data_IF_639024016432
#
_entry.id   IF_639024016432
#
_cell.length_a   1.000
_cell.length_b   1.000
_cell.length_c   1.000
_cell.angle_alpha   90.00
_cell.angle_beta   90.00
_cell.angle_gamma   90.00
#
_symmetry.space_group_name_H-M   'P 1'
#
loop_
_entity.id
_entity.type
_entity.pdbx_description
1 polymer ?
#
# COMPACT_ATOMS: atom_id res chain seq x y z
N UNK A 1 -9.28 -17.78 -46.47
CA UNK A 1 -8.73 -16.49 -45.78
C UNK A 1 -9.54 -16.36 -44.73
N UNK A 2 -8.77 -16.52 -43.52
CA UNK A 2 -9.37 -16.65 -42.50
C UNK A 2 -9.33 -15.02 -41.94
N UNK A 3 -10.21 -14.09 -41.95
CA UNK A 3 -10.70 -12.50 -41.05
C UNK A 3 -10.47 -12.74 -39.80
N UNK A 4 -9.18 -12.61 -39.27
CA UNK A 4 -9.09 -12.01 -38.00
C UNK A 4 -10.29 -11.00 -37.97
N UNK A 5 -11.41 -11.28 -36.99
CA UNK A 5 -11.65 -9.62 -36.14
C UNK A 5 -11.39 -9.55 -35.30
N UNK A 6 -10.16 -8.57 -35.35
CA UNK A 6 -9.82 -7.78 -34.31
C UNK A 6 -10.70 -7.41 -33.32
N UNK A 7 -10.90 -7.85 -31.82
CA UNK A 7 -12.17 -7.64 -30.83
C UNK A 7 -11.25 -6.63 -30.88
N UNK A 8 -12.54 -5.62 -30.55
CA UNK A 8 -12.85 -4.09 -29.56
C UNK A 8 -12.23 -4.00 -28.47
N UNK A 9 -11.12 -3.66 -27.89
CA UNK A 9 -11.25 -3.60 -26.58
C UNK A 9 -12.11 -2.80 -25.33
N UNK A 10 -12.22 -3.60 -24.83
CA UNK A 10 -13.23 -2.82 -23.52
C UNK A 10 -12.54 -1.38 -22.82
N UNK A 11 -13.51 -0.73 -22.80
CA UNK A 11 -12.96 0.17 -21.76
C UNK A 11 -12.26 0.79 -20.58
N UNK A 12 -12.33 -1.21 -20.16
CA UNK A 12 -11.34 -1.48 -19.18
C UNK A 12 -10.38 -1.83 -19.28
N UNK A 13 -10.04 -2.98 -20.47
CA UNK A 13 -9.17 -3.15 -20.92
C UNK A 13 -8.11 -1.90 -21.45
N UNK A 14 -8.52 -0.85 -22.16
CA UNK A 14 -7.68 0.53 -22.51
C UNK A 14 -7.37 0.99 -21.68
N UNK A 15 -7.97 1.22 -20.16
CA UNK A 15 -7.50 1.63 -18.83
C UNK A 15 -6.54 0.75 -18.41
N UNK A 16 -6.65 -0.29 -17.88
CA UNK A 16 -5.90 -1.25 -17.56
C UNK A 16 -4.27 -0.86 -18.66
N UNK A 17 -4.45 -0.84 -20.06
CA UNK A 17 -3.35 -0.68 -20.85
C UNK A 17 -2.56 0.18 -20.19
N UNK A 18 -3.27 1.57 -20.44
CA UNK A 18 -2.44 2.94 -20.10
C UNK A 18 -1.93 3.30 -18.88
N UNK A 19 -2.81 2.63 -17.68
CA UNK A 19 -2.49 2.31 -16.66
C UNK A 19 -0.87 1.33 -16.27
N UNK A 20 -0.82 0.49 -16.71
CA UNK A 20 0.63 0.42 -17.43
C UNK A 20 1.62 0.42 -18.04
N UNK A 21 0.96 0.96 -19.35
CA UNK A 21 2.01 1.92 -19.82
C UNK A 21 2.84 3.26 -19.73
N UNK A 22 1.70 3.82 -18.34
CA UNK A 22 2.02 4.75 -17.79
C UNK A 22 3.60 4.26 -16.77
N UNK A 23 3.62 3.38 -16.08
CA UNK A 23 4.54 2.74 -14.83
C UNK A 23 5.40 2.59 -15.67
N UNK A 24 5.26 1.77 -16.84
CA UNK A 24 7.18 1.66 -17.86
C UNK A 24 7.37 3.35 -18.07
N UNK A 25 6.91 4.28 -18.40
CA UNK A 25 7.72 5.39 -18.75
C UNK A 25 7.82 6.12 -17.73
N UNK A 26 7.59 5.96 -16.11
CA UNK A 26 8.57 7.04 -15.54
C UNK A 26 8.79 5.75 -14.22
N UNK A 27 8.45 4.19 -14.88
CA UNK A 27 9.79 3.74 -14.23
C UNK A 27 10.66 2.48 -14.47
N UNK A 28 12.01 2.05 -13.59
CA UNK A 28 12.75 1.47 -14.96
C UNK A 28 12.09 -0.16 -14.55
N UNK A 29 12.68 -1.07 -15.62
CA UNK A 29 12.03 -2.50 -15.63
C UNK A 29 12.05 -3.12 -13.71
N UNK A 30 12.92 -2.80 -13.22
CA UNK A 30 12.81 -3.36 -12.06
C UNK A 30 11.84 -3.20 -10.90
N UNK A 31 11.52 -1.64 -10.83
CA UNK A 31 10.68 -1.46 -10.15
C UNK A 31 9.31 -1.37 -10.50
N UNK A 32 8.90 -1.76 -11.95
CA UNK A 32 7.67 -2.21 -12.77
C UNK A 32 7.33 -3.16 -12.24
N UNK A 33 8.27 -4.02 -12.08
CA UNK A 33 7.82 -5.70 -11.72
C UNK A 33 7.51 -5.74 -10.46
N UNK A 34 8.31 -4.62 -9.61
CA UNK A 34 7.85 -4.78 -8.10
C UNK A 34 6.47 -4.16 -7.88
N UNK A 35 5.96 -3.02 -8.57
CA UNK A 35 4.72 -2.70 -8.61
C UNK A 35 3.80 -3.88 -9.30
N UNK A 36 4.04 -4.53 -10.20
CA UNK A 36 2.66 -5.49 -10.84
C UNK A 36 3.25 -6.97 -9.61
N UNK A 37 4.18 -7.22 -9.01
CA UNK A 37 4.05 -8.31 -7.85
C UNK A 37 3.31 -7.56 -6.54
N UNK A 38 3.14 -6.49 -6.38
CA UNK A 38 2.67 -6.14 -5.38
C UNK A 38 0.79 -6.07 -5.55
N UNK A 39 0.59 -5.75 -6.85
CA UNK A 39 -0.89 -5.94 -6.94
C UNK A 39 -1.10 -7.22 -7.38
N UNK A 40 -0.36 -7.80 -7.75
CA UNK A 40 -0.64 -9.94 -7.64
C UNK A 40 -0.61 -10.44 -6.02
N UNK A 41 0.22 -9.82 -5.31
CA UNK A 41 0.00 -10.53 -3.78
C UNK A 41 -1.59 -9.78 -3.62
N UNK A 42 -2.30 -8.22 -4.01
CA UNK A 42 -3.13 -7.65 -3.26
C UNK A 42 -4.50 -8.66 -4.42
N UNK A 43 -4.30 -9.25 -5.61
CA UNK A 43 -5.34 -10.01 -6.30
C UNK A 43 -5.71 -11.60 -5.36
N UNK A 44 -4.40 -12.38 -4.90
CA UNK A 44 -4.05 -13.43 -3.99
C UNK A 44 -5.39 -12.82 -2.91
N UNK A 45 -5.06 -11.66 -2.23
CA UNK A 45 -5.65 -11.44 -0.46
C UNK A 45 -6.83 -11.21 -0.95
N UNK A 46 -7.33 -10.34 -2.15
CA UNK A 46 -9.00 -10.36 -2.61
C UNK A 46 -9.37 -11.38 -2.53
N UNK A 47 -8.75 -12.40 -3.45
CA UNK A 47 -9.16 -13.94 -3.68
C UNK A 47 -9.51 -14.83 -1.82
N UNK A 48 -8.07 -14.64 -1.33
CA UNK A 48 -8.23 -15.74 0.47
C UNK A 48 -9.37 -14.66 1.28
N UNK A 49 -9.57 -13.59 0.94
CA UNK A 49 -10.78 -12.30 1.61
C UNK A 49 -12.32 -12.98 2.05
N UNK A 50 -12.38 -13.98 0.68
CA UNK A 50 -13.60 -14.07 0.64
C UNK A 50 -13.93 -15.75 1.53
N UNK A 51 -12.81 -16.07 1.72
CA UNK A 51 -12.71 -17.63 2.66
C UNK A 51 -12.59 -16.94 4.06
N UNK A 52 -11.71 -16.84 4.01
CA UNK A 52 -11.02 -16.18 5.27
C UNK A 52 -11.16 -15.18 6.71
N UNK A 53 -11.59 -14.25 5.08
CA UNK A 53 -11.88 -12.85 6.41
C UNK A 53 -10.93 -12.23 6.22
N UNK A 54 -10.75 -10.97 7.60
CA UNK A 54 -9.88 -10.56 7.64
C UNK A 54 -8.07 -11.11 8.07
N UNK A 55 -8.92 -12.79 8.50
CA UNK A 55 -7.25 -13.06 8.43
C UNK A 55 -6.58 -13.18 7.41
N UNK A 56 -6.76 -12.93 6.29
CA UNK A 56 -6.28 -13.06 4.82
C UNK A 56 -5.26 -12.51 4.81
N UNK A 57 -5.44 -11.32 5.45
CA UNK A 57 -4.39 -9.95 5.43
C UNK A 57 -3.09 -10.70 6.29
N UNK A 58 -2.88 -11.93 6.41
CA UNK A 58 -1.04 -12.42 7.11
C UNK A 58 -0.30 -12.55 5.45
N UNK A 59 -0.20 -12.45 4.28
CA UNK A 59 -0.34 -12.84 3.27
C UNK A 59 0.55 -11.26 2.79
N UNK A 60 -0.10 -10.23 3.37
CA UNK A 60 0.06 -8.90 3.00
C UNK A 60 1.36 -9.07 3.78
N UNK A 61 1.29 -8.94 5.07
CA UNK A 61 2.09 -8.52 6.41
C UNK A 61 3.39 -9.52 6.28
N UNK A 62 3.10 -10.42 5.43
CA UNK A 62 4.53 -11.64 4.93
C UNK A 62 4.81 -11.58 3.47
N UNK A 63 4.82 -10.60 2.83
CA UNK A 63 5.12 -9.54 1.79
C UNK A 63 6.37 -8.87 1.85
N UNK A 64 7.22 -9.49 0.97
CA UNK A 64 8.50 -9.16 1.64
C UNK A 64 8.96 -7.26 0.98
N UNK A 65 8.10 -7.34 -0.30
CA UNK A 65 8.26 -5.95 -1.20
C UNK A 65 7.59 -5.05 0.39
N UNK A 66 6.32 -5.40 0.84
CA UNK A 66 5.92 -4.75 1.97
C UNK A 66 5.96 -4.27 2.77
N UNK A 67 7.22 -5.34 3.13
CA UNK A 67 8.26 -5.52 4.88
C UNK A 67 9.62 -4.84 4.51
N UNK A 68 9.87 -5.00 3.10
CA UNK A 68 11.41 -3.61 2.92
C UNK A 68 10.43 -2.46 2.31
N UNK A 69 9.51 -1.90 2.21
CA UNK A 69 8.51 -0.80 1.57
C UNK A 69 8.59 0.03 3.60
N UNK A 70 8.08 -0.79 4.21
CA UNK A 70 7.68 -0.59 5.78
C UNK A 70 9.24 0.03 6.85
N UNK A 71 10.21 -1.04 6.37
CA UNK A 71 11.16 -0.80 7.18
C UNK A 71 12.13 0.35 6.51
N UNK A 72 12.33 0.61 4.81
CA UNK A 72 12.54 1.82 4.44
C UNK A 72 11.78 2.90 5.04
N UNK A 73 10.48 2.91 4.96
CA UNK A 73 9.81 4.20 5.65
C UNK A 73 9.99 4.67 7.03
N UNK A 74 9.80 3.73 7.72
CA UNK A 74 10.36 3.81 9.03
C UNK A 74 12.04 4.36 9.48
N UNK A 75 13.05 3.66 8.54
CA UNK A 75 14.32 4.09 8.42
C UNK A 75 14.45 6.03 8.30
N UNK A 76 13.64 6.27 6.85
CA UNK A 76 13.42 7.76 6.55
C UNK A 76 12.95 8.75 7.76
N UNK A 77 12.31 8.29 8.48
CA UNK A 77 11.23 9.09 9.44
C UNK A 77 12.02 8.64 10.37
N UNK A 78 13.21 7.64 11.24
CA UNK A 78 13.78 7.98 12.37
C UNK A 78 13.63 8.93 13.18
N UNK A 79 14.37 9.80 13.18
CA UNK A 79 14.24 11.63 13.41
C UNK A 79 13.30 11.63 14.09
N UNK A 80 12.66 11.26 13.15
CA UNK A 80 10.80 11.88 13.90
C UNK A 80 10.06 10.97 14.65
N UNK A 81 9.91 10.22 14.89
CA UNK A 81 9.94 9.47 16.21
C UNK A 81 10.96 9.43 17.11
N UNK A 82 12.21 9.67 17.40
CA UNK A 82 13.58 9.13 18.28
C UNK A 82 13.09 10.62 19.30
N UNK A 83 13.05 11.83 18.21
CA UNK A 83 12.80 13.62 18.50
C UNK A 83 11.33 13.27 19.40
N UNK A 84 10.34 12.55 19.34
CA UNK A 84 8.93 12.90 19.91
C UNK A 84 8.98 11.20 20.99
N UNK A 85 10.12 11.27 21.19
CA UNK A 85 10.26 9.71 22.49
C UNK A 85 8.92 8.99 22.20
N UNK A 86 9.01 8.15 20.72
CA UNK A 86 7.64 7.51 20.36
C UNK A 86 9.20 5.99 20.25
N UNK A 87 8.54 5.23 20.32
CA UNK A 87 9.30 3.82 19.85
C UNK A 87 8.83 3.44 18.80
N UNK A 88 9.77 2.73 18.27
CA UNK A 88 9.80 2.39 17.11
C UNK A 88 8.42 1.68 16.28
N UNK A 89 8.02 0.78 17.55
CA UNK A 89 6.87 -0.21 17.06
C UNK A 89 5.38 0.54 17.30
N UNK A 90 5.34 1.78 18.04
CA UNK A 90 3.88 2.35 17.97
C UNK A 90 3.88 3.30 16.88
N UNK A 91 5.27 3.70 16.19
CA UNK A 91 5.08 4.35 15.06
C UNK A 91 4.84 3.21 14.28
N UNK A 92 5.34 2.14 13.87
CA UNK A 92 5.26 1.04 12.75
C UNK A 92 3.80 0.64 12.52
N UNK A 93 2.70 0.65 13.77
CA UNK A 93 1.81 0.06 13.72
C UNK A 93 0.75 1.10 13.60
N UNK A 94 1.30 2.19 13.19
CA UNK A 94 0.27 3.47 12.70
C UNK A 94 0.36 3.52 11.09
N UNK A 95 0.99 2.73 10.67
CA UNK A 95 1.43 2.39 9.10
C UNK A 95 1.28 1.09 8.67
N UNK A 96 0.66 0.05 9.92
CA UNK A 96 0.06 -1.27 9.41
C UNK A 96 -1.05 -1.32 9.44
N UNK A 97 -1.70 -0.11 9.97
CA UNK A 97 -2.84 0.45 10.40
C UNK A 97 -3.36 1.36 8.48
N UNK A 98 -2.80 2.14 8.14
CA UNK A 98 -2.88 2.67 7.13
C UNK A 98 -2.41 1.78 5.97
N UNK A 99 -1.62 1.18 5.74
CA UNK A 99 -1.91 -0.04 4.83
C UNK A 99 -2.68 -0.76 4.84
N UNK A 100 -3.60 -1.95 6.04
CA UNK A 100 -5.00 -2.38 6.41
C UNK A 100 -5.87 -1.57 5.23
N UNK A 101 -6.14 -0.21 5.48
CA UNK A 101 -6.80 0.16 5.00
C UNK A 101 -7.06 1.05 3.79
N UNK A 102 -5.91 1.14 3.21
CA UNK A 102 -5.32 1.15 1.52
C UNK A 102 -5.97 -0.20 0.88
N UNK A 103 -5.06 -1.83 1.43
CA UNK A 103 -5.90 -2.83 0.73
C UNK A 103 -7.24 -2.72 0.55
N UNK A 104 -8.12 -2.52 1.83
CA UNK A 104 -9.25 -3.07 1.80
C UNK A 104 -10.21 -1.76 0.92
N UNK A 105 -9.69 -0.62 0.96
CA UNK A 105 -10.12 0.34 -0.61
C UNK A 105 -9.70 0.47 -1.70
N UNK A 106 -9.01 -0.78 -2.08
CA UNK A 106 -8.27 -0.73 -3.13
C UNK A 106 -8.99 -1.14 -4.48
N UNK A 107 -8.97 -0.64 -5.60
CA UNK A 107 -9.92 -1.37 -6.35
C UNK A 107 -9.25 -1.76 -7.81
N UNK A 108 -9.31 -2.35 -8.56
CA UNK A 108 -8.47 -2.35 -10.13
C UNK A 108 -9.21 -1.44 -11.01
N UNK A 109 -10.41 -0.80 -10.61
CA UNK A 109 -10.53 0.80 -11.21
C UNK A 109 -9.74 1.64 -10.58
N UNK A 110 -8.69 1.32 -9.69
CA UNK A 110 -7.91 2.87 -9.29
C UNK A 110 -7.00 3.24 -10.30
N UNK A 111 -7.19 4.56 -10.51
CA UNK A 111 -5.76 5.21 -11.76
C UNK A 111 -4.57 4.74 -10.91
N UNK A 112 -4.14 4.52 -9.75
CA UNK A 112 -3.14 3.93 -9.35
C UNK A 112 -2.99 2.73 -8.91
N UNK A 113 -1.37 2.22 -9.39
CA UNK A 113 -1.85 0.73 -8.28
C UNK A 113 -1.46 0.95 -7.15
N UNK A 114 -1.15 -0.40 -6.30
CA UNK A 114 -1.22 -0.52 -5.15
C UNK A 114 -0.61 -0.16 -4.82
N UNK A 115 0.48 -0.40 -5.08
CA UNK A 115 2.22 0.27 -4.89
C UNK A 115 2.60 1.58 -4.38
N UNK A 116 1.87 2.09 -5.75
CA UNK A 116 1.59 3.70 -5.83
C UNK A 116 0.86 4.65 -4.41
N UNK A 117 0.19 3.81 -4.46
CA UNK A 117 -0.80 4.81 -3.24
C UNK A 117 -0.38 4.36 -2.04
N UNK A 118 0.27 3.11 -2.03
CA UNK A 118 0.90 2.95 -0.59
C UNK A 118 2.03 3.50 0.32
N UNK A 119 2.87 3.82 -1.48
CA UNK A 119 4.16 4.45 -1.06
C UNK A 119 3.77 5.99 -0.68
N UNK A 120 2.48 6.42 -1.65
CA UNK A 120 1.99 8.10 -1.30
C UNK A 120 1.56 8.54 -0.06
N UNK A 121 0.54 7.54 0.50
CA UNK A 121 0.07 7.32 2.04
C UNK A 121 1.36 6.92 3.04
N UNK A 122 2.49 6.35 2.61
CA UNK A 122 3.46 6.38 3.97
C UNK A 122 4.12 7.71 3.86
N UNK A 123 4.66 8.41 3.05
CA UNK A 123 5.12 9.55 3.15
C UNK A 123 4.19 10.22 3.26
N UNK A 124 3.11 10.64 3.13
CA UNK A 124 2.06 11.22 3.58
C UNK A 124 2.08 11.23 5.32
N UNK A 125 1.63 9.50 5.65
CA UNK A 125 1.54 9.49 7.83
C UNK A 125 2.99 9.80 7.92
N UNK A 126 4.06 9.35 7.28
CA UNK A 126 5.57 9.81 7.88
C UNK A 126 5.35 11.78 8.44
N UNK A 127 5.24 12.16 7.43
CA UNK A 127 5.24 13.74 7.23
C UNK A 127 4.09 14.35 8.49
N UNK A 128 2.91 14.17 8.39
CA UNK A 128 2.09 14.54 9.66
C UNK A 128 2.32 14.23 11.02
N UNK A 129 3.17 12.87 10.99
CA UNK A 129 3.92 12.77 11.98
C UNK A 129 5.03 13.39 12.71
N UNK A 130 5.94 14.60 11.47
CA UNK A 130 6.04 15.00 12.05
C UNK A 130 6.54 16.44 12.35
N UNK A 131 4.89 16.66 11.63
CA UNK A 131 4.19 18.41 11.70
C UNK A 131 3.52 18.08 12.60
N UNK A 132 2.37 17.62 12.92
CA UNK A 132 1.60 16.82 14.29
C UNK A 132 2.34 16.43 15.69
N UNK A 133 2.48 17.24 16.82
CA UNK A 133 2.30 17.05 18.05
C UNK A 133 1.87 15.92 17.68
N UNK A 134 2.15 14.65 18.54
CA UNK A 134 1.21 13.53 18.60
C UNK A 134 0.19 13.56 19.49
N UNK A 135 -0.73 13.82 19.48
CA UNK A 135 -2.14 13.96 20.24
C UNK A 135 -2.71 13.10 20.20
N UNK A 136 -2.13 12.31 21.76
CA UNK A 136 -2.50 11.06 22.15
C UNK A 136 -3.56 12.00 23.17
N UNK A 137 -5.06 10.88 22.92
CA UNK A 137 -5.81 10.80 23.79
C UNK A 137 -5.29 9.98 25.11
N UNK A 138 -4.39 10.56 26.30
CA UNK A 138 -4.11 9.97 27.51
C UNK A 138 -5.72 9.32 27.86
N UNK A 139 -6.00 8.39 27.41
CA UNK A 139 -7.39 7.88 28.46
C UNK A 139 -6.37 7.73 29.84
N UNK A 140 -6.60 9.11 30.54
CA UNK A 140 -6.43 8.41 31.80
C UNK A 140 -7.71 7.66 32.34
N UNK A 141 -7.41 6.06 32.40
CA UNK A 141 -8.41 5.62 33.10
C UNK A 141 -8.14 5.55 34.88
N UNK A 142 -8.90 6.59 35.08
CA UNK A 142 -8.96 6.52 36.58
C UNK A 142 -10.15 5.26 36.97
N UNK A 143 -8.99 4.52 37.74
CA UNK A 143 -9.55 3.51 38.55
C UNK A 143 -10.05 4.12 39.50
N UNK A 144 -11.53 4.10 40.01
CA UNK A 144 -12.51 4.10 40.80
C UNK A 144 -11.94 3.74 42.51
#
# INVERSE_FOLDING_TARGET
MKLYKREKKTHIQIQQEDKLERIKRIYNDKKVKQVLAVEKTWDKYVMLRLEKGEDAFYIIFNDYLIRSLMRSTLNKFENAWKNKRVFRDDFESVFWEKLWRIYQEHSWNDEYYLYEKIRKSFDCTGNNSITKKLEQPIVVLSVQ
#
